data_IF_919693214240
#
_entry.id   IF_919693214240
#
_cell.length_a   1.000
_cell.length_b   1.000
_cell.length_c   1.000
_cell.angle_alpha   90.00
_cell.angle_beta   90.00
_cell.angle_gamma   90.00
#
_symmetry.space_group_name_H-M   'P 1'
#
loop_
_entity.id
_entity.type
_entity.pdbx_description
1 polymer ?
#
# COMPACT_ATOMS: atom_id res chain seq x y z
N UNK A 1 23.78 -7.92 -10.56
CA UNK A 1 23.21 -8.27 -9.34
C UNK A 1 21.98 -7.67 -9.48
N UNK A 2 20.91 -7.75 -9.03
CA UNK A 2 19.47 -7.63 -9.30
C UNK A 2 19.02 -6.85 -8.70
N UNK A 3 18.84 -5.17 -8.59
CA UNK A 3 18.03 -4.20 -8.43
C UNK A 3 16.58 -4.56 -8.15
N UNK A 4 16.15 -6.04 -8.38
CA UNK A 4 14.70 -6.50 -8.67
C UNK A 4 14.74 -6.69 -7.52
N UNK A 5 15.26 -7.40 -6.10
CA UNK A 5 14.63 -8.38 -5.10
C UNK A 5 13.63 -6.42 -4.44
N UNK A 6 12.35 -7.17 -4.17
CA UNK A 6 11.86 -6.58 -3.62
C UNK A 6 12.14 -6.78 -1.85
N UNK A 7 11.64 -5.15 -0.45
CA UNK A 7 12.32 -5.82 0.37
C UNK A 7 13.46 -5.41 0.95
N UNK A 8 14.54 -4.68 0.05
CA UNK A 8 15.69 -4.91 0.56
C UNK A 8 16.12 -3.76 1.46
N UNK A 9 16.29 -3.64 2.67
CA UNK A 9 16.27 -2.21 3.57
C UNK A 9 17.82 -1.81 4.01
N UNK A 10 17.91 -0.75 3.75
CA UNK A 10 19.39 0.12 3.42
C UNK A 10 20.34 -0.13 5.09
N UNK A 11 19.89 -1.11 5.82
CA UNK A 11 20.25 -0.97 7.32
C UNK A 11 20.55 -2.44 6.68
N UNK A 12 19.66 -3.89 6.36
CA UNK A 12 20.18 -4.92 5.73
C UNK A 12 21.47 -5.09 4.88
N UNK A 13 21.24 -4.36 3.61
CA UNK A 13 22.46 -3.99 2.59
C UNK A 13 23.65 -3.33 3.28
N UNK A 14 23.60 -2.29 4.88
CA UNK A 14 24.70 -1.84 5.14
C UNK A 14 25.40 -2.99 5.78
N UNK A 15 24.81 -4.14 6.79
CA UNK A 15 25.20 -4.80 7.57
C UNK A 15 25.81 -5.95 6.38
N UNK A 16 25.41 -6.79 5.45
CA UNK A 16 25.77 -7.30 4.59
C UNK A 16 27.49 -6.97 3.73
N UNK A 17 27.10 -5.50 3.77
CA UNK A 17 28.80 -4.75 2.95
C UNK A 17 29.54 -5.02 4.15
N UNK A 18 29.27 -4.77 5.10
CA UNK A 18 30.36 -4.67 6.56
C UNK A 18 30.96 -5.83 6.55
N UNK A 19 29.96 -6.93 6.62
CA UNK A 19 30.45 -8.61 6.66
C UNK A 19 31.24 -9.44 5.92
N UNK A 20 31.33 -8.18 4.81
CA UNK A 20 32.34 -8.50 3.53
C UNK A 20 33.37 -7.75 3.66
N UNK A 21 33.61 -7.10 4.91
CA UNK A 21 34.80 -6.27 5.09
C UNK A 21 34.91 -4.70 4.17
N UNK A 22 33.56 -4.25 3.62
CA UNK A 22 33.48 -3.21 3.29
C UNK A 22 32.48 -2.24 4.63
N UNK A 23 33.17 -1.51 5.49
CA UNK A 23 32.56 -0.36 6.31
C UNK A 23 31.95 0.56 5.95
N UNK A 24 30.78 0.68 5.58
CA UNK A 24 30.22 1.47 4.80
C UNK A 24 28.63 1.52 5.97
N UNK A 25 28.31 2.74 6.35
CA UNK A 25 27.42 3.45 6.87
C UNK A 25 25.84 2.81 6.38
N UNK A 26 24.64 3.16 7.14
CA UNK A 26 23.62 2.51 5.98
C UNK A 26 22.96 4.53 5.39
N UNK A 27 23.52 5.47 5.90
CA UNK A 27 23.29 6.83 5.08
C UNK A 27 24.04 6.76 3.64
N UNK A 28 25.68 5.91 3.53
CA UNK A 28 26.58 5.67 2.27
C UNK A 28 25.43 4.68 1.43
N UNK A 29 24.83 3.83 1.81
CA UNK A 29 24.24 2.64 0.88
C UNK A 29 23.11 3.52 0.80
N UNK A 30 22.06 4.47 1.31
CA UNK A 30 20.91 5.09 0.93
C UNK A 30 21.09 6.11 -0.17
N UNK A 31 21.80 6.78 -0.32
CA UNK A 31 23.11 7.61 -1.31
C UNK A 31 23.62 7.44 -1.80
N UNK A 32 24.15 6.05 -2.18
CA UNK A 32 24.50 5.30 -3.29
C UNK A 32 23.36 4.88 -3.81
N UNK A 33 21.96 4.61 -3.57
CA UNK A 33 21.11 3.91 -4.00
C UNK A 33 19.88 4.67 -5.01
N UNK A 34 20.45 6.51 -4.18
CA UNK A 34 19.67 7.69 -4.60
C UNK A 34 19.95 7.77 -5.35
N UNK A 35 21.02 8.02 -5.46
CA UNK A 35 21.60 9.21 -6.06
C UNK A 35 22.27 8.61 -7.60
N UNK A 36 23.20 7.52 -7.29
CA UNK A 36 24.16 6.32 -8.23
C UNK A 36 23.44 5.51 -8.99
N UNK A 37 22.05 4.83 -8.60
CA UNK A 37 21.33 4.15 -8.70
C UNK A 37 20.16 4.23 -8.89
N UNK A 38 19.69 5.63 -8.78
CA UNK A 38 18.41 6.23 -8.93
C UNK A 38 17.22 5.00 -8.51
N UNK A 39 17.45 4.40 -7.29
CA UNK A 39 16.91 3.33 -7.05
C UNK A 39 15.67 4.44 -6.05
N UNK A 40 14.26 4.45 -6.00
CA UNK A 40 13.49 4.72 -4.76
C UNK A 40 12.94 3.76 -4.06
N UNK A 41 12.90 4.45 -2.67
CA UNK A 41 12.50 3.45 -1.57
C UNK A 41 10.42 2.91 -1.62
N UNK A 42 10.75 1.46 -1.93
CA UNK A 42 8.87 1.24 -1.79
C UNK A 42 8.19 1.31 -0.99
N UNK A 43 6.97 2.05 -1.43
CA UNK A 43 5.94 2.54 -1.01
C UNK A 43 4.75 1.24 -1.14
N UNK A 44 4.27 0.65 0.40
CA UNK A 44 3.53 0.06 0.29
C UNK A 44 1.85 0.22 -0.51
N UNK A 45 1.03 -0.43 -1.22
CA UNK A 45 -0.22 0.04 -1.44
C UNK A 45 -0.89 0.03 -0.24
N UNK A 46 -1.78 0.71 0.20
CA UNK A 46 -2.67 0.77 1.37
C UNK A 46 -3.94 -0.12 1.04
N UNK A 47 -4.29 -0.21 -0.60
CA UNK A 47 -5.73 -0.48 -1.09
C UNK A 47 -5.84 -1.90 -0.69
N UNK A 48 -6.99 -3.11 -0.49
CA UNK A 48 -7.33 -3.74 -1.08
C UNK A 48 -6.70 -4.78 -2.13
N UNK A 49 -6.32 -5.51 -2.23
CA UNK A 49 -5.89 -6.31 -3.87
C UNK A 49 -7.42 -7.15 -4.54
N UNK A 50 -7.71 -5.93 -5.32
CA UNK A 50 -9.31 -6.85 -5.87
C UNK A 50 -8.83 -7.73 -6.27
N UNK A 51 -9.95 -8.94 -5.99
CA UNK A 51 -9.81 -10.27 -6.32
C UNK A 51 -10.28 -10.25 -8.21
N UNK A 52 -9.95 -11.29 -8.30
CA UNK A 52 -10.39 -11.25 -10.28
C UNK A 52 -11.95 -11.40 -10.55
N UNK A 53 -12.50 -11.63 -9.90
CA UNK A 53 -13.94 -11.59 -9.81
C UNK A 53 -14.53 -10.24 -9.63
N UNK A 54 -13.98 -9.80 -8.59
CA UNK A 54 -14.45 -8.03 -8.24
C UNK A 54 -13.73 -7.56 -9.04
N UNK A 55 -12.92 -7.55 -10.26
CA UNK A 55 -12.43 -6.87 -11.56
C UNK A 55 -13.37 -7.05 -12.30
N UNK A 56 -13.76 -8.36 -13.07
CA UNK A 56 -14.73 -8.85 -13.84
C UNK A 56 -15.89 -8.02 -13.50
N UNK A 57 -16.58 -8.00 -12.55
CA UNK A 57 -17.84 -7.21 -12.36
C UNK A 57 -17.74 -5.60 -12.15
N UNK A 58 -16.13 -5.12 -11.27
CA UNK A 58 -16.35 -3.63 -11.86
C UNK A 58 -16.30 -3.55 -13.16
N UNK A 59 -15.43 -3.75 -13.91
CA UNK A 59 -15.14 -3.28 -15.34
C UNK A 59 -16.57 -4.06 -15.67
N UNK A 60 -17.23 -4.97 -15.62
CA UNK A 60 -18.55 -4.97 -16.85
C UNK A 60 -19.17 -3.46 -16.38
N UNK A 61 -19.58 -3.56 -14.85
CA UNK A 61 -20.28 -2.29 -14.28
C UNK A 61 -19.70 -1.17 -15.61
N UNK A 62 -18.90 -0.58 -15.35
CA UNK A 62 -18.24 0.16 -15.90
C UNK A 62 -18.40 0.68 -17.66
N UNK A 63 -18.02 -0.69 -17.83
CA UNK A 63 -18.90 -0.97 -19.91
C UNK A 63 -19.91 -0.63 -19.75
N UNK A 64 -21.13 -0.75 -19.07
CA UNK A 64 -22.55 -0.43 -19.41
C UNK A 64 -22.47 0.72 -19.18
N UNK A 65 -22.04 1.50 -17.92
CA UNK A 65 -22.27 2.71 -17.87
C UNK A 65 -21.31 3.71 -18.27
N UNK A 66 -20.36 3.17 -19.28
CA UNK A 66 -20.00 4.38 -19.62
C UNK A 66 -20.16 5.65 -20.81
N UNK A 67 -21.59 5.40 -21.05
CA UNK A 67 -21.93 6.75 -21.82
C UNK A 67 -23.24 6.88 -21.02
N UNK A 68 -23.52 6.67 -19.96
CA UNK A 68 -24.15 7.42 -18.79
C UNK A 68 -24.17 9.37 -18.53
N UNK A 69 -25.07 9.72 -18.88
CA UNK A 69 -25.42 11.00 -19.04
C UNK A 69 -25.87 11.70 -17.58
N UNK A 70 -25.49 12.81 -17.49
CA UNK A 70 -26.12 13.51 -15.94
C UNK A 70 -26.92 12.94 -15.36
N UNK A 71 -27.86 13.01 -16.46
CA UNK A 71 -29.42 13.08 -16.59
C UNK A 71 -29.35 11.73 -15.70
N UNK A 72 -28.66 10.39 -16.49
CA UNK A 72 -29.44 8.95 -16.26
C UNK A 72 -28.77 8.82 -14.58
N UNK A 73 -27.70 9.20 -14.33
CA UNK A 73 -27.15 9.23 -12.63
C UNK A 73 -27.85 10.27 -12.22
N UNK A 74 -28.91 11.31 -12.17
CA UNK A 74 -29.83 11.92 -11.62
C UNK A 74 -30.69 10.79 -10.54
N UNK A 75 -30.97 9.82 -12.07
CA UNK A 75 -32.37 8.86 -11.17
C UNK A 75 -31.57 7.96 -10.40
N UNK A 76 -30.71 7.61 -10.17
CA UNK A 76 -29.81 6.62 -9.01
C UNK A 76 -29.99 7.07 -7.52
N UNK A 77 -30.43 6.80 -6.57
CA UNK A 77 -30.02 7.02 -5.66
C UNK A 77 -29.43 6.09 -4.62
N UNK A 78 -28.23 6.47 -4.30
CA UNK A 78 -26.99 5.80 -3.59
C UNK A 78 -27.31 6.01 -2.39
N UNK A 79 -27.02 4.74 -1.19
CA UNK A 79 -27.10 4.57 -0.09
C UNK A 79 -25.90 3.95 0.12
N UNK A 80 -25.50 4.38 1.12
CA UNK A 80 -24.41 3.98 1.92
C UNK A 80 -24.39 3.86 3.62
N UNK A 81 -23.51 2.88 4.39
CA UNK A 81 -23.67 3.13 5.61
C UNK A 81 -22.44 3.66 6.17
N UNK A 82 -21.95 4.64 6.55
CA UNK A 82 -20.86 5.39 7.48
C UNK A 82 -20.96 5.16 8.98
N UNK A 83 -19.69 5.45 9.40
CA UNK A 83 -19.50 4.68 11.12
C UNK A 83 -19.09 6.38 11.35
N UNK A 84 -20.09 6.71 12.30
CA UNK A 84 -19.46 8.16 12.83
C UNK A 84 -18.90 7.47 14.51
N UNK A 85 -17.73 8.23 14.55
CA UNK A 85 -16.49 8.07 15.81
C UNK A 85 -17.10 9.41 16.86
N UNK A 86 -17.06 8.80 17.74
CA UNK A 86 -17.32 10.44 18.76
C UNK A 86 -15.69 11.17 18.68
N UNK A 87 -14.64 9.74 19.05
CA UNK A 87 -13.39 10.53 18.96
C UNK A 87 -13.06 8.99 17.89
N UNK A 88 -12.09 10.20 16.66
CA UNK A 88 -11.28 8.85 15.84
C UNK A 88 -10.09 8.92 16.57
N UNK A 89 -10.22 7.04 16.80
CA UNK A 89 -8.77 6.76 17.43
C UNK A 89 -7.42 7.21 16.31
N UNK A 90 -6.50 7.92 16.53
CA UNK A 90 -5.38 7.90 15.66
C UNK A 90 -5.10 7.12 14.87
N UNK A 91 -4.88 6.63 13.65
CA UNK A 91 -4.37 5.78 12.64
C UNK A 91 -2.44 5.80 13.14
N UNK A 92 -1.80 4.91 13.72
CA UNK A 92 -0.46 5.14 13.98
C UNK A 92 -0.31 5.69 12.22
N UNK A 93 0.81 6.35 12.67
CA UNK A 93 1.12 6.89 11.14
C UNK A 93 2.50 6.24 10.41
N UNK A 94 2.60 5.06 11.75
CA UNK A 94 3.82 4.07 11.04
C UNK A 94 3.33 2.49 11.45
N UNK A 95 2.52 1.76 10.88
CA UNK A 95 2.57 0.66 11.33
C UNK A 95 3.48 -0.21 10.58
N UNK A 96 4.65 -0.82 10.99
CA UNK A 96 5.70 -1.55 10.61
C UNK A 96 5.24 -2.72 10.71
N UNK A 97 5.16 -3.58 9.34
CA UNK A 97 5.10 -5.32 8.88
C UNK A 97 4.70 -5.98 10.79
N UNK A 98 4.22 -6.42 10.59
CA UNK A 98 3.44 -7.91 11.66
C UNK A 98 2.84 -8.03 12.22
N UNK A 99 1.47 -8.54 11.53
CA UNK A 99 0.88 -9.45 12.24
C UNK A 99 -0.46 -8.87 12.72
N UNK A 100 -0.33 -7.43 13.53
CA UNK A 100 -1.38 -6.51 14.37
C UNK A 100 -2.92 -6.24 13.55
N UNK A 101 -2.65 -6.09 12.18
CA UNK A 101 -3.91 -5.58 11.32
C UNK A 101 -5.07 -6.64 11.30
N UNK A 102 -4.59 -7.92 11.57
CA UNK A 102 -5.52 -8.90 11.40
C UNK A 102 -6.94 -8.56 12.30
N UNK A 103 -6.35 -8.90 13.85
CA UNK A 103 -6.91 -8.30 14.89
C UNK A 103 -7.37 -7.05 15.17
N UNK A 104 -7.25 -6.36 14.86
CA UNK A 104 -7.82 -4.46 14.39
C UNK A 104 -9.23 -4.89 13.68
N UNK A 105 -8.84 -5.31 12.47
CA UNK A 105 -10.03 -5.27 11.26
C UNK A 105 -10.86 -6.70 11.88
N UNK A 106 -11.20 -7.04 13.02
CA UNK A 106 -12.49 -8.36 12.92
C UNK A 106 -13.65 -7.50 13.38
N UNK A 107 -14.53 -7.73 11.98
CA UNK A 107 -16.11 -7.08 12.05
C UNK A 107 -17.33 -7.35 12.72
N UNK A 108 -16.65 -8.58 13.50
CA UNK A 108 -17.42 -9.81 14.23
C UNK A 108 -17.05 -10.19 15.51
N UNK A 109 -16.47 -8.70 15.98
CA UNK A 109 -16.55 -8.46 17.71
C UNK A 109 -17.75 -7.59 18.22
N UNK A 110 -18.95 -7.85 17.79
CA UNK A 110 -20.34 -7.80 18.79
C UNK A 110 -20.95 -9.00 18.85
#
# INVERSE_FOLDING_TARGET
KSLTKKRQFTWKLAAKLTSKGYPISKSSVHNYLRHSLNALPYRPRLHPKLLENQRKTLLQFCRERKYWTADDWKCILFSDESPFELFHAQIPKQIGFGEEIREMWNPLQL
#
